data_IF_635167720253
#
_entry.id   IF_635167720253
#
_cell.length_a   1.000
_cell.length_b   1.000
_cell.length_c   1.000
_cell.angle_alpha   90.00
_cell.angle_beta   90.00
_cell.angle_gamma   90.00
#
_symmetry.space_group_name_H-M   'P 1'
#
loop_
_entity.id
_entity.type
_entity.pdbx_description
1 polymer ?
#
# COMPACT_ATOMS: atom_id res chain seq x y z
N UNK A 1 -2.71 -8.06 -6.80
CA UNK A 1 -1.63 -7.49 -6.26
C UNK A 1 -2.37 -6.19 -5.90
N UNK A 2 -2.55 -5.73 -4.68
CA UNK A 2 -3.16 -4.61 -4.49
C UNK A 2 -2.48 -3.53 -3.29
N UNK A 3 -2.32 -2.11 -2.94
CA UNK A 3 -2.20 -1.67 -1.86
C UNK A 3 -3.38 -0.50 -1.25
N UNK A 4 -4.16 -1.46 -0.74
CA UNK A 4 -5.59 -0.83 0.16
C UNK A 4 -4.86 0.67 1.06
N UNK A 5 -5.39 1.51 0.97
CA UNK A 5 -5.18 2.85 1.71
C UNK A 5 -6.75 3.38 1.92
N UNK A 6 -7.36 2.95 2.55
CA UNK A 6 -8.62 3.12 3.19
C UNK A 6 -9.12 4.76 3.60
N UNK A 7 -8.51 5.04 3.90
CA UNK A 7 -7.91 6.45 5.01
C UNK A 7 -6.49 6.86 4.59
N UNK A 8 -6.78 8.74 4.15
CA UNK A 8 -5.07 9.09 4.02
C UNK A 8 -4.15 9.25 5.18
N UNK A 9 -4.51 8.63 6.07
CA UNK A 9 -3.67 7.98 7.55
C UNK A 9 -3.38 6.68 7.48
N UNK A 10 -1.84 6.43 7.43
CA UNK A 10 -1.68 5.21 6.99
C UNK A 10 -1.86 4.64 8.48
N UNK A 11 -1.52 5.00 9.59
CA UNK A 11 -1.63 4.40 10.53
C UNK A 11 -3.09 3.63 10.78
N UNK A 12 -4.02 4.66 10.60
CA UNK A 12 -5.41 4.40 10.51
C UNK A 12 -6.27 3.39 9.50
N UNK A 13 -5.12 3.26 8.28
CA UNK A 13 -5.15 2.49 7.26
C UNK A 13 -4.86 1.15 7.39
N UNK A 14 -3.90 0.90 8.57
CA UNK A 14 -3.23 -0.25 8.47
C UNK A 14 -4.56 -0.81 9.78
N UNK A 15 -4.10 -0.10 11.01
CA UNK A 15 -5.00 -0.49 11.68
C UNK A 15 -6.48 -1.05 11.29
N UNK A 16 -7.07 -0.44 10.46
CA UNK A 16 -8.86 -0.88 10.10
C UNK A 16 -8.56 -2.49 8.81
N UNK A 17 -7.60 -2.51 8.62
CA UNK A 17 -7.59 -3.83 7.96
C UNK A 17 -7.41 -5.33 9.15
N UNK A 18 -8.57 -6.27 8.32
CA UNK A 18 -8.61 -7.43 9.17
C UNK A 18 -7.09 -8.07 8.76
N UNK A 19 -6.81 -9.10 9.76
CA UNK A 19 -5.66 -9.49 9.76
C UNK A 19 -4.94 -10.56 8.09
N UNK A 20 -5.85 -10.83 7.67
CA UNK A 20 -5.95 -11.45 6.45
C UNK A 20 -5.45 -10.03 5.26
N UNK A 21 -6.07 -9.09 5.48
CA UNK A 21 -5.64 -8.28 4.36
C UNK A 21 -4.55 -7.58 4.44
N UNK A 22 -3.86 -7.46 5.94
CA UNK A 22 -3.10 -6.73 6.02
C UNK A 22 -1.62 -7.44 6.12
N UNK A 23 -1.99 -8.74 6.42
CA UNK A 23 -0.85 -10.20 6.02
C UNK A 23 -0.86 -10.20 4.96
N UNK A 24 -1.40 -9.78 3.65
CA UNK A 24 -1.59 -9.97 2.05
C UNK A 24 -0.97 -8.30 1.77
N UNK A 25 -1.17 -7.22 2.44
CA UNK A 25 -0.48 -6.30 1.71
C UNK A 25 1.43 -6.18 2.65
N UNK A 26 1.92 -6.70 3.22
CA UNK A 26 2.51 -6.72 3.47
C UNK A 26 3.54 -7.55 2.31
N UNK A 27 2.93 -8.50 1.87
CA UNK A 27 3.77 -9.20 0.36
C UNK A 27 3.42 -8.68 -0.26
N UNK A 28 2.26 -8.27 -0.82
CA UNK A 28 2.13 -7.31 -2.38
C UNK A 28 2.84 -6.07 -2.28
N UNK A 29 3.27 -5.10 -0.84
CA UNK A 29 4.01 -4.11 -1.25
C UNK A 29 5.51 -4.20 -1.50
N UNK A 30 6.17 -5.61 -0.63
CA UNK A 30 7.44 -5.91 -1.50
C UNK A 30 7.57 -5.95 -2.69
N UNK A 31 6.55 -6.98 -3.31
CA UNK A 31 6.50 -7.36 -4.69
C UNK A 31 5.92 -6.35 -5.82
N UNK A 32 5.53 -5.13 -5.26
CA UNK A 32 5.31 -3.77 -6.08
C UNK A 32 6.77 -3.00 -5.30
N UNK A 33 7.64 -3.29 -4.53
CA UNK A 33 8.93 -2.36 -4.70
C UNK A 33 9.86 -3.14 -5.39
N UNK A 34 9.59 -4.52 -5.31
CA UNK A 34 10.45 -5.45 -6.92
C UNK A 34 10.28 -4.91 -8.24
N UNK A 35 8.69 -4.89 -8.46
CA UNK A 35 8.42 -4.30 -9.62
C UNK A 35 8.88 -2.92 -10.46
N UNK A 36 8.67 -1.82 -9.27
CA UNK A 36 9.04 -0.64 -9.52
C UNK A 36 10.60 -0.27 -9.60
N UNK A 37 11.57 -1.62 -9.01
CA UNK A 37 13.19 -0.89 -8.93
C UNK A 37 14.16 -2.16 -9.88
N UNK A 38 13.56 -3.60 -9.54
CA UNK A 38 13.95 -4.39 -10.30
C UNK A 38 13.77 -4.60 -11.98
N UNK A 39 14.67 -4.28 -12.99
CA UNK A 39 14.14 -3.93 -14.42
C UNK A 39 13.92 -6.29 -14.91
N UNK A 40 12.46 -6.07 -15.75
CA UNK A 40 12.09 -6.62 -15.90
C UNK A 40 11.31 -8.24 -14.99
N UNK A 41 11.36 -7.51 -13.83
CA UNK A 41 10.45 -8.29 -12.76
C UNK A 41 9.32 -8.46 -13.44
N UNK A 42 7.99 -9.46 -13.16
CA UNK A 42 6.86 -9.57 -13.49
C UNK A 42 6.15 -8.49 -13.05
N UNK A 43 4.73 -8.15 -13.40
CA UNK A 43 3.60 -6.99 -12.75
C UNK A 43 4.12 -5.72 -13.13
N UNK A 44 5.22 -4.92 -13.89
CA UNK A 44 5.61 -3.56 -14.17
C UNK A 44 4.15 -3.26 -14.66
N UNK A 45 3.54 -3.82 -15.47
CA UNK A 45 2.61 -3.02 -16.14
C UNK A 45 1.09 -3.17 -15.09
N UNK A 46 1.00 -4.02 -13.95
CA UNK A 46 0.23 -3.83 -13.07
C UNK A 46 -0.59 -2.23 -12.37
N UNK A 47 -1.49 -2.40 -12.79
CA UNK A 47 -2.06 -0.41 -12.16
C UNK A 47 -1.13 -0.02 -11.07
N UNK A 48 -1.28 -0.98 -9.75
CA UNK A 48 -1.03 -0.74 -8.72
C UNK A 48 0.81 -0.69 -8.39
N UNK A 49 1.36 -1.22 -9.71
CA UNK A 49 2.58 -0.91 -9.65
C UNK A 49 2.72 0.26 -10.50
N UNK A 50 2.23 0.94 -11.25
CA UNK A 50 2.14 1.90 -12.21
C UNK A 50 1.87 3.19 -11.16
N UNK A 51 1.00 3.33 -10.31
CA UNK A 51 0.72 3.96 -9.13
C UNK A 51 1.56 4.79 -8.18
N UNK A 52 2.81 3.54 -7.82
CA UNK A 52 3.66 3.92 -6.84
C UNK A 52 5.40 4.31 -7.56
N UNK A 53 4.96 3.86 -8.87
CA UNK A 53 6.28 4.88 -10.10
C UNK A 53 6.77 5.72 -9.89
N UNK A 54 7.79 6.02 -9.26
CA UNK A 54 8.78 6.96 -8.82
C UNK A 54 8.58 7.64 -7.48
N UNK A 55 7.87 6.67 -6.43
CA UNK A 55 7.22 7.04 -5.34
C UNK A 55 7.87 6.08 -4.49
N UNK A 56 9.07 4.87 -4.64
CA UNK A 56 9.74 4.65 -4.08
C UNK A 56 9.82 4.76 -2.11
N UNK A 57 10.38 6.06 -1.87
CA UNK A 57 10.58 6.34 -0.28
C UNK A 57 8.84 6.09 0.23
N UNK A 58 7.78 6.41 -0.45
CA UNK A 58 6.49 6.86 0.00
C UNK A 58 6.20 4.91 0.49
N UNK A 59 6.20 4.16 -0.77
CA UNK A 59 6.34 3.11 -0.49
C UNK A 59 6.89 2.33 0.48
N UNK A 60 8.15 2.73 0.71
CA UNK A 60 9.09 2.35 1.96
C UNK A 60 8.39 2.64 3.19
N UNK A 61 7.50 4.16 3.16
CA UNK A 61 6.90 4.34 4.46
C UNK A 61 5.44 3.54 4.70
N UNK A 62 4.76 3.14 3.84
CA UNK A 62 3.77 2.46 3.55
C UNK A 62 3.70 1.26 3.80
N UNK A 63 5.22 0.39 3.75
CA UNK A 63 5.51 -1.36 4.07
C UNK A 63 6.18 -1.26 5.68
N UNK A 64 6.55 0.09 5.65
CA UNK A 64 6.71 -0.02 7.55
C UNK A 64 5.68 0.43 8.35
N UNK A 65 4.84 0.34 7.94
CA UNK A 65 3.68 0.92 8.69
C UNK A 65 2.59 -0.56 8.87
N UNK A 66 2.89 -0.87 7.21
CA UNK A 66 2.00 -1.89 7.57
C UNK A 66 2.79 -3.56 8.21
N UNK A 67 4.32 -3.22 7.95
CA UNK A 67 4.87 -4.07 9.18
C UNK A 67 4.73 -3.86 10.48
N UNK A 68 4.84 -2.67 10.70
CA UNK A 68 4.60 -2.00 12.00
C UNK A 68 3.25 -2.71 12.39
N UNK A 69 2.33 -2.46 12.20
CA UNK A 69 1.15 -2.79 13.09
C UNK A 69 1.20 -4.40 12.79
N UNK A 70 1.62 -4.59 11.80
CA UNK A 70 1.29 -7.08 11.62
C UNK A 70 2.01 -7.42 13.09
N UNK A 71 3.31 -6.81 13.14
CA UNK A 71 4.20 -7.00 14.63
C UNK A 71 3.33 -6.38 15.84
N UNK A 72 2.58 -5.70 15.69
CA UNK A 72 2.20 -4.86 17.20
C UNK A 72 0.82 -5.72 17.15
N UNK A 73 0.22 -6.38 16.60
CA UNK A 73 -0.62 -7.95 16.64
C UNK A 73 -0.09 -8.86 16.81
N UNK A 74 1.09 -9.29 17.12
CA UNK A 74 2.25 -10.32 17.94
C UNK A 74 2.29 -11.27 16.35
N UNK A 75 2.59 -10.59 14.90
CA UNK A 75 2.80 -11.89 14.49
C UNK A 75 4.56 -11.72 13.96
N UNK A 76 5.10 -12.61 13.50
CA UNK A 76 6.35 -12.23 12.92
C UNK A 76 6.51 -11.75 12.06
N UNK A 77 7.12 -10.65 11.63
CA UNK A 77 7.23 -10.00 10.19
C UNK A 77 9.30 -10.37 9.48
N UNK A 78 9.12 -10.74 7.87
CA UNK A 78 9.80 -11.20 7.18
C UNK A 78 10.34 -10.22 6.15
N UNK A 79 9.38 -9.44 5.73
CA UNK A 79 8.93 -8.46 4.91
C UNK A 79 9.76 -6.90 4.74
N UNK A 80 9.56 -6.38 6.12
CA UNK A 80 10.65 -5.04 6.44
C UNK A 80 11.84 -5.19 5.58
N UNK A 81 12.75 -5.92 5.97
CA UNK A 81 13.96 -6.37 5.78
C UNK A 81 14.25 -6.39 4.50
N UNK A 82 13.51 -7.06 3.48
CA UNK A 82 13.68 -7.69 2.24
C UNK A 82 13.13 -6.36 1.57
N UNK A 83 12.12 -5.69 1.94
CA UNK A 83 12.02 -4.68 1.28
C UNK A 83 12.97 -2.93 1.39
N UNK A 84 13.64 -3.14 2.10
CA UNK A 84 14.41 -2.13 3.02
C UNK A 84 15.92 -2.47 1.84
N UNK A 85 16.09 -4.14 1.74
CA UNK A 85 17.26 -4.17 0.68
C UNK A 85 16.88 -3.98 -0.67
N UNK A 86 15.88 -4.37 -1.03
CA UNK A 86 15.66 -3.48 -2.45
C UNK A 86 15.82 -2.32 -2.76
N UNK A 87 15.10 -1.43 -1.78
CA UNK A 87 15.25 0.38 -2.31
C UNK A 87 16.71 0.16 -2.20
N UNK A 88 17.33 0.11 -1.06
CA UNK A 88 18.75 0.16 -1.15
C UNK A 88 19.77 -0.23 -2.21
N UNK A 89 19.17 -0.68 -2.84
CA UNK A 89 19.61 -0.91 -4.46
C UNK A 89 19.79 0.44 -5.08
N UNK A 90 18.64 1.32 -4.99
CA UNK A 90 18.68 2.62 -5.07
C UNK A 90 19.02 3.92 -4.28
N UNK A 91 20.43 4.22 -4.26
CA UNK A 91 20.94 4.89 -2.85
C UNK A 91 20.10 5.94 -2.84
N UNK A 92 19.80 6.94 -3.51
CA UNK A 92 19.28 8.42 -3.69
C UNK A 92 17.35 8.08 -2.90
N UNK A 93 16.66 6.97 -3.39
CA UNK A 93 15.79 6.72 -2.55
C UNK A 93 15.65 6.05 -1.32
N UNK A 94 16.84 5.34 -1.26
CA UNK A 94 17.42 5.04 0.18
C UNK A 94 17.66 6.56 1.30
N UNK A 95 18.11 6.86 0.83
CA UNK A 95 18.46 8.35 1.73
C UNK A 95 17.05 9.34 2.18
N UNK A 96 16.63 9.25 0.69
CA UNK A 96 15.33 10.30 0.59
C UNK A 96 14.23 9.40 1.72
N UNK A 97 14.08 8.37 2.12
CA UNK A 97 13.53 7.52 3.16
C UNK A 97 14.21 7.81 4.33
N UNK A 98 15.38 7.37 4.30
CA UNK A 98 15.92 7.68 5.95
C UNK A 98 15.80 9.06 6.43
N UNK A 99 16.04 10.22 5.70
CA UNK A 99 16.47 11.35 6.05
C UNK A 99 14.71 12.09 5.91
N UNK A 100 13.32 11.39 5.83
CA UNK A 100 12.25 12.23 5.97
C UNK A 100 12.01 12.72 4.86
N UNK A 101 12.82 13.02 4.02
CA UNK A 101 12.77 13.76 2.36
C UNK A 101 11.54 12.84 1.34
N UNK A 102 10.21 12.62 2.02
CA UNK A 102 9.27 11.60 1.56
C UNK A 102 8.41 12.76 0.79
N UNK A 103 8.53 12.27 -1.04
CA UNK A 103 7.47 12.97 -1.64
C UNK A 103 6.35 12.21 -1.62
N UNK A 104 4.77 11.89 -1.40
CA UNK A 104 4.12 11.58 -1.21
C UNK A 104 3.33 11.45 -2.83
N UNK A 105 2.87 10.47 -3.38
CA UNK A 105 2.32 10.62 -4.79
C UNK A 105 1.01 11.66 -4.77
N UNK A 106 0.48 12.18 -5.94
CA UNK A 106 -0.24 13.15 -5.91
C UNK A 106 -1.47 13.26 -5.76
N UNK A 107 -1.95 11.83 -5.72
CA UNK A 107 -3.24 11.00 -5.67
C UNK A 107 -3.40 10.60 -3.85
N UNK A 108 -2.45 10.79 -3.28
CA UNK A 108 -2.54 10.95 -1.90
C UNK A 108 -3.45 11.53 -1.01
N UNK A 109 -4.28 10.82 -0.98
CA UNK A 109 -5.67 11.91 -0.20
C UNK A 109 -6.68 12.20 -0.76
N UNK A 110 -6.59 11.57 -2.05
CA UNK A 110 -7.99 11.78 -3.29
C UNK A 110 -9.19 10.97 -2.22
N UNK A 111 -10.50 11.47 -2.20
CA UNK A 111 -11.13 11.07 -1.73
C UNK A 111 -11.75 9.70 -2.06
N UNK A 112 -11.97 10.21 -3.54
CA UNK A 112 -12.41 9.31 -4.37
C UNK A 112 -11.58 7.56 -4.48
N UNK A 113 -10.37 7.75 -4.15
CA UNK A 113 -9.31 6.46 -4.14
C UNK A 113 -9.71 5.46 -2.83
N UNK A 114 -9.88 6.40 -1.98
CA UNK A 114 -10.31 6.16 -0.23
C UNK A 114 -11.39 5.43 -0.62
N UNK A 115 -12.06 6.08 -0.88
CA UNK A 115 -13.62 5.54 -0.98
C UNK A 115 -13.74 4.09 -1.95
N UNK A 116 -13.20 3.95 -3.10
CA UNK A 116 -12.73 2.86 -3.75
C UNK A 116 -12.42 2.16 -3.31
N UNK A 117 -11.31 1.89 -2.51
CA UNK A 117 -10.59 1.20 -1.07
C UNK A 117 -11.42 0.52 -0.27
N UNK A 118 -12.53 1.43 0.26
CA UNK A 118 -13.56 1.01 1.42
C UNK A 118 -14.28 0.25 0.73
N UNK A 119 -14.75 0.76 -0.34
CA UNK A 119 -16.12 0.13 -0.58
C UNK A 119 -15.50 -1.82 -1.44
N UNK A 120 -14.32 -2.07 -1.75
CA UNK A 120 -13.73 -2.82 -2.00
C UNK A 120 -13.63 -4.13 -0.85
N UNK A 121 -13.07 -3.10 0.35
CA UNK A 121 -12.57 -4.18 1.41
C UNK A 121 -14.55 -4.30 1.69
N UNK A 122 -15.60 -3.52 2.10
CA UNK A 122 -16.86 -3.88 2.05
C UNK A 122 -16.86 -5.24 1.44
N UNK A 123 -16.82 -5.25 -0.02
CA UNK A 123 -16.99 -6.22 -1.07
C UNK A 123 -16.68 -7.54 -0.60
N UNK A 124 -15.57 -7.51 0.19
CA UNK A 124 -14.70 -8.82 0.53
C UNK A 124 -14.88 -8.98 1.48
N UNK A 125 -15.42 -8.26 2.60
CA UNK A 125 -16.05 -9.23 4.08
C UNK A 125 -16.75 -8.05 4.48
N UNK A 126 -18.12 -7.65 4.36
CA UNK A 126 -19.09 -6.82 4.32
C UNK A 126 -19.24 -6.97 6.27
N UNK A 127 -19.20 -7.74 6.65
CA UNK A 127 -19.41 -7.62 8.30
C UNK A 127 -18.34 -7.47 9.00
N UNK A 128 -16.83 -7.29 8.50
CA UNK A 128 -15.70 -6.77 9.20
C UNK A 128 -15.80 -5.55 9.02
N UNK A 129 -16.36 -4.90 8.28
CA UNK A 129 -15.70 -3.29 8.09
C UNK A 129 -16.69 -2.25 7.35
N UNK A 130 -18.33 -3.11 7.76
CA UNK A 130 -19.56 -2.07 8.07
C UNK A 130 -19.70 -1.63 9.37
N UNK A 131 -18.95 -2.00 10.36
CA UNK A 131 -18.88 -0.90 11.46
C UNK A 131 -17.84 0.13 11.41
N UNK A 132 -16.98 -0.31 10.93
CA UNK A 132 -15.66 0.69 10.17
C UNK A 132 -16.19 1.97 8.82
N UNK A 133 -17.36 1.23 7.97
CA UNK A 133 -17.38 2.13 6.73
C UNK A 133 -19.25 2.34 6.65
N UNK A 134 -19.27 2.58 7.71
CA UNK A 134 -21.33 2.93 8.27
C UNK A 134 -21.64 3.81 6.73
N UNK A 135 -22.18 2.99 5.76
CA UNK A 135 -22.77 3.35 4.59
C UNK A 135 -21.98 3.90 3.30
N UNK A 136 -21.27 3.67 3.39
CA UNK A 136 -20.10 3.16 2.42
C UNK A 136 -20.86 2.30 1.03
N UNK A 137 -20.86 2.39 0.04
CA UNK A 137 -21.28 1.58 -0.89
C UNK A 137 -20.02 0.32 -1.21
N UNK A 138 -20.06 -0.77 -1.88
CA UNK A 138 -20.19 -2.07 -1.58
C UNK A 138 -20.02 -2.50 -3.16
N UNK A 139 -19.85 -1.74 -4.03
CA UNK A 139 -19.85 -1.80 -5.53
C UNK A 139 -19.05 -1.04 -6.27
N UNK A 140 -18.38 -0.52 -6.11
CA UNK A 140 -17.30 0.67 -6.57
C UNK A 140 -16.42 0.05 -7.13
N UNK A 141 -15.66 0.41 -8.27
CA UNK A 141 -14.18 -0.11 -8.71
C UNK A 141 -13.58 0.55 -8.28
N UNK A 142 -12.34 -0.26 -8.59
CA UNK A 142 -11.38 0.81 -8.40
C UNK A 142 -10.50 1.94 -8.92
N UNK A 143 -10.40 3.06 -8.42
CA UNK A 143 -9.87 4.22 -8.26
C UNK A 143 -7.93 3.92 -9.07
N UNK A 144 -8.21 3.51 -9.84
CA UNK A 144 -6.69 3.95 -10.81
C UNK A 144 -6.06 5.12 -10.75
N UNK A 145 -4.82 5.61 -10.08
CA UNK A 145 -4.43 7.05 -10.23
C UNK A 145 -3.59 7.16 -11.18
N UNK A 146 -3.58 6.43 -12.60
CA UNK A 146 -2.76 6.29 -13.95
C UNK A 146 -3.12 6.28 -14.97
N UNK A 147 -2.43 7.59 -15.79
CA UNK A 147 -3.18 7.57 -16.82
C UNK A 147 -3.23 6.51 -17.80
N UNK A 148 -4.10 6.18 -18.48
CA UNK A 148 -4.15 5.05 -19.17
C UNK A 148 -3.26 5.84 -20.36
N UNK A 149 -2.77 4.63 -20.85
CA UNK A 149 -1.37 5.15 -21.75
C UNK A 149 -2.18 4.48 -22.84
#
# INVERSE_FOLDING_TARGET
MQTFLPYPDLAASMAVLDDKRLGKQRVETLQVMKAVTVAGYGWQSHPVTRMWRGHRPALMEYQEATCAEWMRRGFADTCFEKTLAIIAEVPEDLAAYTEGRITRPPWWGRPELHLSHRSKLLAKAPELYRPAFPGDPDDLDYVWPVTSA
#
